data_IF_050368639585
#
_entry.id   IF_050368639585
#
_cell.length_a   1.000
_cell.length_b   1.000
_cell.length_c   1.000
_cell.angle_alpha   90.00
_cell.angle_beta   90.00
_cell.angle_gamma   90.00
#
_symmetry.space_group_name_H-M   'P 1'
#
loop_
_entity.id
_entity.type
_entity.pdbx_description
1 polymer ?
#
# COMPACT_ATOMS: atom_id res chain seq x y z
N UNK A 1 -23.37 -14.87 0.55
CA UNK A 1 -21.99 -14.05 0.97
C UNK A 1 -22.49 -12.60 0.29
N UNK A 2 -22.21 -11.27 0.67
CA UNK A 2 -22.83 -10.41 -0.21
C UNK A 2 -21.47 -10.00 -1.07
N UNK A 3 -21.56 -10.33 -2.42
CA UNK A 3 -20.43 -9.84 -3.36
C UNK A 3 -19.66 -8.54 -3.57
N UNK A 4 -19.80 -7.66 -2.34
CA UNK A 4 -19.38 -6.45 -2.38
C UNK A 4 -17.91 -6.92 -2.48
N UNK A 5 -16.81 -6.86 -3.00
CA UNK A 5 -15.15 -6.50 -3.10
C UNK A 5 -14.86 -5.19 -2.54
N UNK A 6 -13.51 -5.10 -1.96
CA UNK A 6 -13.22 -4.23 -1.03
C UNK A 6 -12.42 -3.09 -1.88
N UNK A 7 -12.94 -2.85 -3.45
CA UNK A 7 -12.50 -1.60 -4.24
C UNK A 7 -14.20 -1.14 -3.75
N UNK A 8 -14.91 -1.62 -3.42
CA UNK A 8 -16.22 -0.65 -3.05
C UNK A 8 -15.95 0.66 -1.94
N UNK A 9 -14.98 0.11 -1.16
CA UNK A 9 -14.15 1.48 0.13
C UNK A 9 -14.03 2.41 -0.32
N UNK A 10 -12.81 2.34 -1.26
CA UNK A 10 -12.85 3.60 -1.21
C UNK A 10 -13.90 4.12 -2.66
N UNK A 11 -14.43 3.67 -3.68
CA UNK A 11 -15.62 4.25 -4.21
C UNK A 11 -16.41 4.94 -3.56
N UNK A 12 -16.89 4.28 -2.74
CA UNK A 12 -17.77 4.93 -1.86
C UNK A 12 -17.44 5.81 -1.14
N UNK A 13 -16.21 5.75 -0.43
CA UNK A 13 -15.75 6.74 0.26
C UNK A 13 -15.44 8.46 -0.74
N UNK A 14 -15.03 8.34 -2.07
CA UNK A 14 -14.91 9.02 -2.96
C UNK A 14 -16.19 9.63 -3.34
N UNK A 15 -17.25 8.78 -3.35
CA UNK A 15 -18.25 9.33 -4.08
C UNK A 15 -19.49 10.23 -2.57
N UNK A 16 -19.57 9.77 -1.63
CA UNK A 16 -19.58 10.77 -0.44
C UNK A 16 -19.04 11.97 -0.65
N UNK A 17 -17.86 11.92 -0.39
CA UNK A 17 -17.35 13.04 -0.32
C UNK A 17 -17.30 14.02 -1.87
N UNK A 18 -17.58 13.32 -2.84
CA UNK A 18 -17.51 14.04 -4.68
C UNK A 18 -19.58 14.38 -4.00
N UNK A 19 -20.48 14.24 -3.48
CA UNK A 19 -21.95 14.15 -3.06
C UNK A 19 -21.69 15.01 -2.12
N UNK A 20 -20.95 15.91 -0.99
CA UNK A 20 -20.95 16.59 -0.41
C UNK A 20 -20.36 18.07 -1.01
N UNK A 21 -19.30 17.91 -2.01
CA UNK A 21 -18.77 19.29 -1.84
C UNK A 21 -19.79 19.41 -3.60
N UNK A 22 -20.64 18.85 -4.42
CA UNK A 22 -21.40 18.85 -5.47
C UNK A 22 -22.89 19.42 -5.09
N UNK A 23 -22.99 19.20 -3.57
CA UNK A 23 -24.12 19.51 -2.59
C UNK A 23 -23.70 21.36 -2.42
N UNK A 24 -22.67 21.44 -2.04
CA UNK A 24 -22.43 22.72 -1.13
C UNK A 24 -21.75 23.21 -2.31
N UNK A 25 -21.41 23.43 -3.76
CA UNK A 25 -21.22 23.96 -4.96
C UNK A 25 -22.59 24.58 -5.49
N UNK A 26 -23.26 23.53 -5.51
CA UNK A 26 -24.58 23.19 -6.50
C UNK A 26 -25.29 24.44 -5.82
N UNK A 27 -25.64 24.38 -4.23
CA UNK A 27 -26.18 24.88 -3.77
C UNK A 27 -26.22 26.48 -3.51
N UNK A 28 -24.76 26.93 -3.35
CA UNK A 28 -24.10 28.09 -3.69
C UNK A 28 -24.49 28.95 -4.90
N UNK A 29 -24.34 27.74 -6.48
CA UNK A 29 -24.90 28.54 -7.47
C UNK A 29 -26.37 28.67 -7.46
N UNK A 30 -26.68 27.66 -6.71
CA UNK A 30 -28.19 28.17 -7.07
C UNK A 30 -29.32 28.96 -6.25
N UNK A 31 -28.04 29.71 -5.14
CA UNK A 31 -28.67 30.60 -4.66
C UNK A 31 -28.23 31.85 -5.50
N UNK A 32 -27.62 32.25 -6.40
CA UNK A 32 -26.75 33.56 -7.15
C UNK A 32 -25.09 33.89 -6.29
N UNK A 33 -24.90 32.77 -5.89
CA UNK A 33 -23.76 33.46 -5.20
C UNK A 33 -23.60 34.12 -4.46
N UNK A 34 -24.40 33.66 -3.05
CA UNK A 34 -23.96 34.50 -2.15
C UNK A 34 -22.60 34.81 -1.19
N UNK A 35 -22.83 36.24 -1.36
CA UNK A 35 -21.08 36.58 0.32
C UNK A 35 -22.29 35.94 1.35
N UNK A 36 -21.44 35.04 2.14
CA UNK A 36 -21.27 35.03 3.29
C UNK A 36 -20.91 36.12 4.16
N UNK A 37 -21.39 37.15 4.97
CA UNK A 37 -20.83 38.03 5.72
C UNK A 37 -19.85 37.62 7.32
N UNK A 38 -20.38 36.38 7.97
CA UNK A 38 -19.63 36.25 8.54
C UNK A 38 -18.52 35.35 8.91
N UNK A 39 -18.42 34.86 7.20
CA UNK A 39 -17.25 34.10 6.80
C UNK A 39 -16.59 34.65 5.32
N UNK A 40 -16.82 35.29 4.90
CA UNK A 40 -16.15 35.87 3.77
C UNK A 40 -15.16 37.20 4.55
N UNK A 41 -14.07 37.06 3.50
CA UNK A 41 -13.80 38.67 3.75
C UNK A 41 -14.46 39.50 2.44
N UNK A 42 -14.01 40.98 2.76
CA UNK A 42 -14.61 42.14 2.27
C UNK A 42 -14.28 42.00 0.28
N UNK A 43 -12.52 41.36 0.29
CA UNK A 43 -12.02 41.18 -1.25
C UNK A 43 -12.59 39.50 -1.92
N UNK A 44 -13.60 39.06 -0.98
CA UNK A 44 -13.96 37.45 -1.88
C UNK A 44 -15.01 37.50 -2.44
N UNK A 45 -15.24 36.78 -3.32
CA UNK A 45 -16.57 37.05 -4.20
C UNK A 45 -17.10 35.20 -4.71
N UNK A 46 -15.49 34.62 -4.74
CA UNK A 46 -15.84 32.90 -4.66
C UNK A 46 -15.66 32.43 -3.04
N UNK A 47 -16.56 31.28 -2.71
CA UNK A 47 -17.10 30.50 -1.54
C UNK A 47 -15.57 29.85 -1.28
N UNK A 48 -15.11 29.96 -0.28
CA UNK A 48 -14.41 28.70 0.06
C UNK A 48 -15.49 27.30 0.40
N UNK A 49 -14.77 26.04 0.52
CA UNK A 49 -15.66 24.91 0.55
C UNK A 49 -16.07 25.28 2.51
N UNK A 50 -14.89 25.44 3.19
CA UNK A 50 -15.28 26.04 4.25
C UNK A 50 -15.87 27.49 4.79
N UNK A 51 -16.10 28.44 3.95
CA UNK A 51 -17.09 29.13 4.18
C UNK A 51 -18.15 28.06 4.34
N UNK A 52 -19.02 27.35 3.25
CA UNK A 52 -20.04 26.72 2.83
C UNK A 52 -20.38 25.46 4.11
N UNK A 53 -19.40 25.48 4.84
CA UNK A 53 -19.33 24.26 5.61
C UNK A 53 -19.23 25.16 6.88
N UNK A 54 -19.27 26.22 7.08
CA UNK A 54 -19.63 27.27 8.15
C UNK A 54 -21.00 27.36 8.52
N UNK A 55 -21.75 27.72 7.59
CA UNK A 55 -22.91 27.83 7.05
C UNK A 55 -23.99 27.01 8.20
N UNK A 56 -25.27 27.53 8.98
CA UNK A 56 -26.26 26.76 9.28
C UNK A 56 -26.22 25.30 9.10
N UNK A 57 -26.98 25.30 7.07
CA UNK A 57 -27.36 24.37 6.77
C UNK A 57 -25.72 23.73 6.04
N UNK A 58 -24.79 24.18 5.89
CA UNK A 58 -23.67 23.32 5.27
C UNK A 58 -22.58 22.73 6.41
N UNK A 59 -22.79 23.06 7.38
CA UNK A 59 -21.90 22.28 8.55
C UNK A 59 -22.56 21.05 8.95
N UNK A 60 -23.50 20.77 8.97
CA UNK A 60 -23.90 19.17 9.40
C UNK A 60 -23.61 18.58 8.02
N UNK A 61 -24.14 18.85 7.13
CA UNK A 61 -23.73 18.34 5.73
C UNK A 61 -22.02 18.06 5.41
N UNK A 62 -21.17 18.78 5.79
CA UNK A 62 -19.84 19.11 6.10
C UNK A 62 -19.09 17.84 6.95
N UNK A 63 -19.61 17.89 8.35
CA UNK A 63 -19.01 16.64 9.45
C UNK A 63 -19.74 15.95 8.94
N UNK A 64 -20.58 15.42 7.95
CA UNK A 64 -21.58 14.09 8.22
C UNK A 64 -20.75 13.90 6.55
N UNK A 65 -20.54 14.49 5.81
CA UNK A 65 -19.82 13.63 4.51
C UNK A 65 -18.28 13.21 4.86
N UNK A 66 -17.34 14.85 5.47
CA UNK A 66 -16.46 14.43 6.07
C UNK A 66 -16.15 13.24 6.96
N UNK A 67 -16.90 13.06 7.86
CA UNK A 67 -17.00 11.84 8.75
C UNK A 67 -17.00 10.19 7.99
N UNK A 68 -18.48 10.14 7.16
CA UNK A 68 -18.43 8.73 6.19
C UNK A 68 -17.04 8.73 5.27
N UNK A 69 -17.00 9.62 4.41
CA UNK A 69 -15.73 9.89 3.95
C UNK A 69 -14.99 8.79 4.39
N UNK A 70 -13.70 9.57 5.25
CA UNK A 70 -12.27 9.09 6.26
C UNK A 70 -12.28 7.82 7.16
N UNK A 71 -13.93 8.08 7.77
CA UNK A 71 -13.98 6.35 8.13
C UNK A 71 -14.60 5.01 7.34
N UNK A 72 -14.79 5.63 5.87
CA UNK A 72 -14.80 4.25 5.24
C UNK A 72 -13.40 4.53 4.25
N UNK A 73 -12.86 5.48 4.14
CA UNK A 73 -11.15 5.79 4.00
C UNK A 73 -10.28 4.78 4.76
N UNK A 74 -10.45 4.96 5.81
CA UNK A 74 -9.27 4.11 6.87
C UNK A 74 -9.68 2.32 7.04
N UNK A 75 -11.07 2.28 7.21
CA UNK A 75 -11.62 0.69 6.76
C UNK A 75 -10.61 0.50 5.24
N UNK A 76 -10.57 1.07 4.39
CA UNK A 76 -9.72 0.38 3.05
C UNK A 76 -8.60 0.27 3.90
N UNK A 77 -7.97 1.24 4.50
CA UNK A 77 -5.96 0.55 4.88
C UNK A 77 -6.43 -0.67 5.85
N UNK A 78 -7.23 -0.58 6.48
CA UNK A 78 -7.47 -1.42 7.67
C UNK A 78 -7.73 -3.18 6.70
N UNK A 79 -8.78 -2.53 6.14
CA UNK A 79 -9.14 -4.33 4.73
C UNK A 79 -7.35 -4.61 3.72
N UNK A 80 -6.62 -3.29 3.51
CA UNK A 80 -5.39 -3.80 2.77
C UNK A 80 -4.50 -4.47 3.47
N UNK A 81 -4.45 -4.12 4.68
CA UNK A 81 -3.56 -5.14 5.53
C UNK A 81 -4.07 -6.44 6.39
N UNK A 82 -5.20 -6.30 6.50
CA UNK A 82 -6.07 -7.72 6.63
C UNK A 82 -5.97 -8.84 5.12
N UNK A 83 -5.84 -8.35 4.56
CA UNK A 83 -5.74 -8.61 3.00
C UNK A 83 -4.13 -9.14 2.70
N UNK A 84 -3.07 -8.23 3.03
CA UNK A 84 -1.86 -8.81 2.91
C UNK A 84 -1.68 -9.92 4.39
N UNK A 85 -2.14 -9.53 5.20
CA UNK A 85 -1.96 -10.54 6.05
C UNK A 85 -2.94 -12.58 5.29
N UNK A 86 -4.06 -12.26 4.67
CA UNK A 86 -4.55 -13.15 4.49
C UNK A 86 -3.86 -14.18 3.38
N UNK A 87 -3.05 -13.46 2.79
CA UNK A 87 -2.26 -13.92 1.14
C UNK A 87 -3.09 -13.79 -0.03
N UNK A 88 -4.47 -12.64 0.04
CA UNK A 88 -4.90 -12.16 -0.71
C UNK A 88 -4.15 -11.08 -1.52
N UNK A 89 -3.13 -10.07 -0.74
CA UNK A 89 -2.75 -9.04 -1.67
C UNK A 89 -1.04 -9.57 -1.32
N UNK A 90 -0.25 -9.23 -2.09
CA UNK A 90 1.32 -9.72 -1.72
C UNK A 90 1.48 -9.21 -0.24
N UNK A 91 2.20 -10.62 0.41
CA UNK A 91 2.39 -10.91 2.07
C UNK A 91 3.78 -9.73 2.14
N UNK A 92 3.65 -9.23 3.77
CA UNK A 92 4.75 -8.31 3.91
C UNK A 92 5.40 -9.35 4.65
N UNK A 93 6.75 -9.52 3.79
CA UNK A 93 7.84 -10.72 3.89
C UNK A 93 8.49 -10.13 5.53
N UNK A 94 9.09 -8.58 5.96
CA UNK A 94 10.01 -7.76 6.57
C UNK A 94 9.08 -7.62 7.78
N UNK A 95 9.38 -7.42 9.38
CA UNK A 95 9.43 -7.00 10.15
C UNK A 95 8.84 -4.89 9.90
N UNK A 96 10.15 -4.43 9.12
CA UNK A 96 10.00 -3.04 8.57
C UNK A 96 8.89 -3.08 8.02
N UNK A 97 8.23 -3.72 6.75
CA UNK A 97 6.76 -3.40 6.45
C UNK A 97 5.94 -3.68 7.19
N UNK A 98 5.98 -4.42 7.78
CA UNK A 98 4.69 -4.47 8.82
C UNK A 98 4.60 -3.68 10.01
N UNK A 99 5.93 -2.88 10.38
CA UNK A 99 5.61 -1.11 10.93
C UNK A 99 5.77 -0.17 10.23
N UNK A 100 5.84 -0.07 8.99
CA UNK A 100 5.43 0.86 7.76
C UNK A 100 4.12 1.20 7.57
N UNK A 101 3.36 -0.12 7.67
CA UNK A 101 2.17 -0.39 7.34
C UNK A 101 1.33 0.26 7.96
N UNK A 102 2.05 -0.05 9.19
CA UNK A 102 1.69 0.10 10.72
C UNK A 102 1.53 1.99 10.83
N UNK A 103 2.68 2.22 10.69
CA UNK A 103 2.89 4.32 10.77
C UNK A 103 2.02 4.64 9.42
N UNK A 104 1.58 3.89 8.01
CA UNK A 104 0.94 4.21 7.04
C UNK A 104 -0.64 4.78 8.14
N UNK A 105 -1.02 3.42 8.45
CA UNK A 105 -2.52 3.35 9.06
C UNK A 105 -2.60 4.67 10.31
N UNK A 106 -1.88 4.65 11.08
CA UNK A 106 -2.06 5.41 12.07
C UNK A 106 -1.76 7.02 11.62
N UNK A 107 -1.18 7.16 11.03
CA UNK A 107 -1.21 8.60 9.96
C UNK A 107 -2.06 8.78 9.23
N UNK A 108 -3.06 7.89 8.59
CA UNK A 108 -4.35 8.05 8.21
C UNK A 108 -5.50 8.37 9.10
N UNK A 109 -5.55 7.70 10.39
CA UNK A 109 -6.12 7.99 11.23
C UNK A 109 -6.21 9.48 11.61
N UNK A 110 -4.79 9.82 12.28
CA UNK A 110 -4.44 11.06 12.46
C UNK A 110 -5.05 12.19 11.74
N UNK A 111 -5.10 12.12 10.15
CA UNK A 111 -5.17 13.08 9.15
C UNK A 111 -7.03 12.64 9.03
N UNK A 112 -7.74 11.37 9.34
CA UNK A 112 -9.11 11.65 9.44
C UNK A 112 -9.76 11.99 10.34
N UNK A 113 -8.98 12.20 11.81
CA UNK A 113 -9.72 13.28 12.66
C UNK A 113 -9.22 14.73 12.44
N UNK A 114 -8.11 14.94 11.52
CA UNK A 114 -8.17 16.18 11.50
C UNK A 114 -9.19 16.89 10.30
N UNK A 115 -9.41 16.09 9.53
CA UNK A 115 -11.03 16.40 8.70
C UNK A 115 -11.95 16.38 9.42
N UNK A 116 -12.48 15.54 10.07
CA UNK A 116 -13.93 15.45 11.10
C UNK A 116 -13.48 16.89 11.91
N UNK A 117 -12.38 16.93 12.72
CA UNK A 117 -11.71 18.24 14.07
C UNK A 117 -12.21 19.96 12.76
N UNK A 118 -11.53 20.12 11.53
CA UNK A 118 -11.91 21.18 10.73
C UNK A 118 -13.52 20.91 10.32
N UNK A 119 -14.43 20.15 10.35
CA UNK A 119 -15.68 20.05 10.21
C UNK A 119 -16.48 20.89 11.22
N UNK A 120 -15.98 20.45 12.52
CA UNK A 120 -16.40 20.83 13.80
C UNK A 120 -16.09 22.11 14.22
N UNK A 121 -14.63 23.07 14.21
CA UNK A 121 -14.14 23.99 14.16
C UNK A 121 -14.54 24.54 13.12
N UNK A 122 -14.87 25.35 13.21
CA UNK A 122 -15.50 26.41 11.36
C UNK A 122 -14.83 27.49 11.44
N UNK A 123 -14.77 28.05 10.41
CA UNK A 123 -13.97 29.36 9.91
C UNK A 123 -14.90 30.74 11.07
N UNK A 124 -15.74 30.51 11.24
CA UNK A 124 -16.47 31.16 12.01
C UNK A 124 -16.19 31.75 13.54
N UNK A 125 -16.28 30.54 13.85
CA UNK A 125 -16.48 30.01 15.76
C UNK A 125 -15.10 30.26 15.85
N UNK A 126 -14.13 29.42 15.06
CA UNK A 126 -12.50 28.80 15.21
C UNK A 126 -11.69 28.84 14.51
N UNK A 127 -11.35 30.14 13.93
CA UNK A 127 -10.21 29.71 12.56
C UNK A 127 -9.19 29.28 12.88
N UNK A 128 -8.35 29.79 13.64
CA UNK A 128 -6.78 29.28 14.03
C UNK A 128 -7.23 27.98 14.57
N UNK A 129 -8.26 27.37 14.69
CA UNK A 129 -8.27 25.76 15.08
C UNK A 129 -8.55 25.08 13.77
N UNK A 130 -9.55 25.39 12.92
CA UNK A 130 -9.71 25.17 11.65
C UNK A 130 -8.28 24.92 10.73
N UNK A 131 -7.90 26.37 10.98
CA UNK A 131 -6.38 26.10 10.12
C UNK A 131 -5.08 24.92 10.80
N UNK A 132 -5.20 25.09 11.69
CA UNK A 132 -4.21 24.29 12.25
C UNK A 132 -4.59 22.77 12.37
N UNK A 133 -6.22 22.24 12.26
CA UNK A 133 -6.94 21.52 11.60
C UNK A 133 -6.44 20.61 10.29
N UNK A 134 -6.63 21.35 9.18
CA UNK A 134 -5.96 21.03 7.69
C UNK A 134 -4.81 21.11 7.59
N UNK A 135 -4.25 21.66 8.82
CA UNK A 135 -2.28 21.51 8.62
C UNK A 135 -2.56 20.15 9.14
N UNK A 136 -3.37 19.50 9.88
CA UNK A 136 -2.74 18.08 10.69
C UNK A 136 -3.57 16.98 9.87
N UNK A 137 -4.86 17.36 9.18
CA UNK A 137 -5.30 16.83 8.04
C UNK A 137 -4.48 16.57 6.85
N UNK A 138 -3.99 17.64 6.12
CA UNK A 138 -3.20 17.46 4.67
C UNK A 138 -1.41 16.42 5.51
N UNK A 139 -0.52 17.00 6.48
CA UNK A 139 0.20 16.43 6.67
C UNK A 139 0.23 14.85 7.41
N UNK A 140 -1.50 14.56 7.84
CA UNK A 140 -1.39 13.51 8.13
C UNK A 140 -1.56 12.54 7.10
N UNK A 141 -2.28 12.53 5.93
CA UNK A 141 -2.55 11.94 5.11
C UNK A 141 -1.27 11.87 4.10
N UNK A 142 -0.44 12.91 4.04
CA UNK A 142 0.94 12.44 3.19
C UNK A 142 2.32 11.90 3.53
N UNK A 143 2.38 12.11 5.22
CA UNK A 143 2.56 11.40 5.76
C UNK A 143 2.69 9.83 5.83
N UNK A 144 1.35 9.38 5.84
CA UNK A 144 0.42 8.24 5.60
C UNK A 144 1.09 7.25 3.97
N UNK A 145 0.94 8.53 3.46
CA UNK A 145 1.26 8.26 1.54
C UNK A 145 2.58 7.59 1.48
N UNK A 146 3.67 8.64 1.89
CA UNK A 146 4.86 8.18 2.46
C UNK A 146 5.03 6.94 2.63
N UNK A 147 4.38 6.50 3.90
CA UNK A 147 5.05 5.39 4.05
C UNK A 147 4.14 3.55 3.58
N UNK A 148 2.98 4.01 2.58
CA UNK A 148 2.49 3.17 1.85
C UNK A 148 3.61 3.36 0.40
N UNK A 149 4.35 4.46 0.07
CA UNK A 149 5.06 4.38 -1.35
C UNK A 149 6.50 4.16 -0.39
N UNK A 150 6.62 3.99 0.82
CA UNK A 150 7.48 3.06 1.02
C UNK A 150 7.78 1.41 1.25
N UNK A 151 6.44 1.40 1.46
CA UNK A 151 6.20 -0.03 1.35
C UNK A 151 5.83 -0.87 0.28
N UNK A 152 5.50 -0.14 -0.81
CA UNK A 152 5.28 -0.32 -2.26
C UNK A 152 6.85 -0.93 -2.98
N UNK A 153 7.46 0.10 -2.43
CA UNK A 153 8.79 0.36 -3.13
C UNK A 153 9.70 -0.92 -2.81
N UNK A 154 9.62 -1.51 -1.52
CA UNK A 154 10.15 -2.28 -0.39
C UNK A 154 9.34 -3.81 -1.09
N UNK A 155 8.08 -3.63 -1.21
CA UNK A 155 7.24 -5.34 -2.40
C UNK A 155 8.21 -5.48 -3.49
N UNK A 156 7.90 -4.29 -4.11
CA UNK A 156 7.88 -4.26 -5.57
C UNK A 156 9.74 -4.27 -6.40
N UNK A 157 10.27 -4.80 -5.07
CA UNK A 157 11.74 -4.72 -5.47
C UNK A 157 11.94 -6.07 -5.45
N UNK A 158 11.00 -7.27 -4.85
CA UNK A 158 10.63 -8.89 -4.65
C UNK A 158 9.52 -9.42 -5.67
N UNK A 159 8.56 -8.07 -6.11
CA UNK A 159 7.78 -9.00 -6.99
C UNK A 159 7.51 -8.27 -8.47
N UNK A 160 9.05 -7.75 -8.82
CA UNK A 160 8.72 -7.36 -10.18
C UNK A 160 8.26 -7.81 -11.22
N UNK A 161 7.60 -8.45 -11.22
CA UNK A 161 6.68 -9.56 -12.16
C UNK A 161 5.36 -8.70 -12.83
N UNK A 162 4.87 -8.21 -11.20
CA UNK A 162 3.25 -7.39 -11.87
C UNK A 162 3.72 -5.91 -11.51
N UNK A 163 3.41 -5.51 -12.99
CA UNK A 163 3.47 -4.04 -13.00
C UNK A 163 2.06 -3.48 -12.62
N UNK A 164 1.19 -3.75 -12.14
CA UNK A 164 -0.11 -3.32 -11.54
C UNK A 164 0.57 -2.99 -9.86
N UNK A 165 1.55 -3.07 -9.03
CA UNK A 165 1.70 -2.70 -8.45
C UNK A 165 2.56 -1.48 -8.36
N UNK A 166 3.40 -1.45 -9.60
CA UNK A 166 4.22 0.16 -9.87
C UNK A 166 3.48 0.68 -10.34
N UNK A 167 2.04 0.46 -11.08
CA UNK A 167 1.52 1.34 -11.42
C UNK A 167 0.97 2.28 -10.52
N UNK A 168 0.09 1.70 -9.54
CA UNK A 168 -0.15 2.47 -8.25
C UNK A 168 0.87 2.90 -7.99
N UNK A 169 2.09 2.49 -7.02
CA UNK A 169 2.65 3.18 -6.69
C UNK A 169 2.82 4.58 -7.27
N UNK A 170 3.11 4.48 -8.07
CA UNK A 170 3.59 6.01 -9.15
C UNK A 170 2.23 7.22 -9.10
N UNK A 171 1.41 6.12 -9.39
CA UNK A 171 -0.53 7.29 -9.57
C UNK A 171 -0.30 7.72 -7.87
N UNK A 172 -0.27 7.28 -6.93
CA UNK A 172 0.17 7.41 -5.33
C UNK A 172 1.40 8.38 -5.30
N UNK A 173 2.05 8.66 -5.76
CA UNK A 173 3.96 9.55 -5.54
C UNK A 173 3.29 10.68 -6.95
N UNK A 174 2.42 10.57 -7.78
CA UNK A 174 2.20 11.83 -8.00
C UNK A 174 1.30 12.47 -7.53
N UNK A 175 0.44 11.90 -7.02
CA UNK A 175 -0.46 12.83 -6.34
C UNK A 175 -0.06 13.56 -4.93
N UNK A 176 0.78 12.46 -4.15
CA UNK A 176 1.98 13.31 -3.27
C UNK A 176 2.04 14.54 -3.48
N UNK A 177 3.17 14.76 -4.51
CA UNK A 177 3.77 15.98 -5.27
C UNK A 177 2.82 17.25 -5.42
N UNK A 178 1.14 16.54 -6.27
CA UNK A 178 0.51 17.65 -7.33
C UNK A 178 -0.11 18.13 -5.38
N UNK A 179 -1.03 17.45 -4.42
CA UNK A 179 -1.74 18.20 -3.45
C UNK A 179 -0.76 18.31 -2.57
N UNK A 180 0.65 18.39 -2.46
CA UNK A 180 2.05 19.20 -1.41
C UNK A 180 1.89 20.64 -2.73
N UNK A 181 1.88 20.60 -3.67
CA UNK A 181 2.69 21.86 -4.32
C UNK A 181 1.31 22.82 -4.50
N UNK A 182 -0.37 22.20 -4.46
CA UNK A 182 -1.11 23.05 -4.45
C UNK A 182 -2.18 23.26 -2.90
N UNK A 183 -1.09 22.39 -1.97
CA UNK A 183 -1.35 22.97 -0.77
C UNK A 183 -0.58 24.39 -0.24
N UNK A 184 0.78 24.11 -0.56
CA UNK A 184 1.55 25.50 -0.85
C UNK A 184 1.12 26.49 -1.46
N UNK A 185 0.83 26.41 -2.76
CA UNK A 185 -0.30 27.63 -3.25
C UNK A 185 -1.23 27.95 -2.89
N UNK A 186 -2.27 26.86 -2.04
CA UNK A 186 -3.45 27.57 -1.36
C UNK A 186 -3.06 28.29 0.20
N UNK A 187 -1.92 27.82 0.75
CA UNK A 187 -1.31 28.42 2.07
C UNK A 187 -0.72 29.72 1.72
N UNK A 188 -0.17 29.88 0.77
CA UNK A 188 0.53 30.98 0.29
C UNK A 188 -0.20 32.34 -0.34
N UNK A 189 -1.37 31.55 -0.80
CA UNK A 189 -2.45 32.57 -1.66
C UNK A 189 -3.21 33.32 -0.78
N UNK A 190 -3.29 32.07 0.67
CA UNK A 190 -4.66 32.62 1.87
C UNK A 190 -3.94 33.90 2.44
N UNK A 191 -2.49 33.83 2.87
CA UNK A 191 -1.79 34.23 3.32
C UNK A 191 -1.32 35.93 2.95
N UNK A 192 -1.48 35.62 1.75
CA UNK A 192 -1.00 37.48 0.96
C UNK A 192 -2.79 37.87 0.84
N UNK A 193 -3.64 37.58 1.23
CA UNK A 193 -4.76 38.01 0.81
C UNK A 193 -5.54 37.50 -0.42
N UNK A 194 -5.08 36.48 -1.14
CA UNK A 194 -5.53 36.62 -2.51
C UNK A 194 -6.83 35.68 -2.55
N UNK A 195 -7.49 35.49 -1.71
CA UNK A 195 -8.90 34.36 -1.40
C UNK A 195 -9.36 34.17 -2.36
N UNK A 196 -9.82 34.86 -3.19
CA UNK A 196 -10.54 34.39 -4.71
C UNK A 196 -9.73 33.08 -5.34
N UNK A 197 -8.24 33.48 -5.55
CA UNK A 197 -7.40 32.25 -5.81
C UNK A 197 -7.10 31.33 -5.03
N UNK A 198 -7.14 31.50 -3.50
CA UNK A 198 -6.84 30.89 -2.61
C UNK A 198 -8.22 29.32 -2.51
N UNK A 199 -9.53 30.31 -2.52
CA UNK A 199 -11.12 29.22 -3.12
C UNK A 199 -11.02 28.96 -4.20
N UNK A 200 -10.23 28.98 -5.07
CA UNK A 200 -9.95 27.47 -6.51
C UNK A 200 -9.60 26.96 -6.01
N UNK A 201 -8.24 27.06 -5.81
CA UNK A 201 -7.59 26.42 -5.09
C UNK A 201 -8.15 25.00 -3.86
N UNK A 202 -8.67 25.59 -3.28
CA UNK A 202 -8.85 24.76 -2.05
C UNK A 202 -9.99 23.70 -2.62
N UNK A 203 -11.04 24.58 -3.79
CA UNK A 203 -11.93 23.58 -4.69
C UNK A 203 -11.37 22.47 -5.72
N UNK A 204 -9.96 22.63 -5.92
CA UNK A 204 -9.16 22.08 -6.81
C UNK A 204 -8.36 20.63 -5.98
N UNK A 205 -7.45 21.47 -4.50
CA UNK A 205 -7.32 20.31 -4.13
C UNK A 205 -8.60 19.12 -3.45
N UNK A 206 -10.06 19.89 -3.03
CA UNK A 206 -10.83 18.56 -2.50
C UNK A 206 -11.37 17.67 -3.26
N UNK A 207 -10.78 18.20 -4.94
CA UNK A 207 -11.42 17.36 -6.14
C UNK A 207 -10.14 16.32 -6.35
N UNK A 208 -8.84 17.05 -6.12
CA UNK A 208 -7.86 16.10 -6.62
C UNK A 208 -7.84 14.94 -5.46
N UNK A 209 -8.50 15.38 -4.08
CA UNK A 209 -8.20 14.08 -2.51
C UNK A 209 -9.03 13.48 -3.40
N UNK A 210 -10.75 13.42 -4.02
CA UNK A 210 -11.45 12.58 -4.68
C UNK A 210 -10.54 10.71 -5.38
N UNK A 211 -9.67 11.89 -6.37
CA UNK A 211 -9.05 11.05 -7.40
C UNK A 211 -8.03 10.74 -6.32
N UNK A 212 -7.49 10.74 -5.83
CA UNK A 212 -6.52 10.21 -4.98
C UNK A 212 -7.05 9.02 -3.78
N UNK A 213 -8.20 9.55 -3.50
CA UNK A 213 -8.70 8.43 -2.83
C UNK A 213 -8.91 6.85 -3.63
N UNK A 214 -9.82 7.04 -4.83
CA UNK A 214 -10.06 6.29 -5.85
C UNK A 214 -9.01 5.86 -6.63
N UNK A 215 -7.65 6.28 -6.84
CA UNK A 215 -6.44 5.60 -6.84
C UNK A 215 -5.84 4.42 -5.49
N UNK A 216 -6.90 4.06 -4.49
CA UNK A 216 -6.94 2.91 -3.66
C UNK A 216 -7.56 1.74 -4.61
N UNK A 217 -8.61 2.21 -5.24
CA UNK A 217 -9.30 0.89 -5.97
C UNK A 217 -8.44 -0.07 -6.98
N UNK A 218 -7.76 0.38 -7.55
CA UNK A 218 -6.76 -0.19 -8.03
C UNK A 218 -5.62 -1.53 -7.38
N UNK A 219 -5.45 -0.99 -6.05
CA UNK A 219 -4.53 -1.69 -4.79
C UNK A 219 -5.57 -2.97 -4.49
N UNK A 220 -7.26 -2.61 -4.48
CA UNK A 220 -7.83 -4.02 -4.16
C UNK A 220 -8.46 -4.86 -5.51
N UNK A 221 -8.22 -4.49 -6.84
CA UNK A 221 -8.38 -5.21 -7.98
C UNK A 221 -7.41 -6.69 -8.00
N UNK A 222 -6.30 -6.65 -7.81
CA UNK A 222 -6.15 -8.28 -7.32
C UNK A 222 -6.70 -9.21 -6.55
N UNK A 223 -7.59 -8.78 -5.35
CA UNK A 223 -8.18 -9.13 -4.30
C UNK A 223 -9.69 -9.69 -5.43
N UNK A 224 -9.80 -9.38 -6.49
CA UNK A 224 -11.10 -9.87 -6.78
C UNK A 224 -11.01 -11.19 -7.78
N UNK A 225 -9.28 -11.37 -8.07
CA UNK A 225 -8.99 -12.70 -8.44
C UNK A 225 -8.65 -13.70 -7.84
N UNK A 226 -8.05 -13.28 -6.62
CA UNK A 226 -7.37 -13.89 -5.53
C UNK A 226 -8.77 -14.71 -4.53
N UNK A 227 -9.91 -14.84 -5.04
CA UNK A 227 -10.71 -15.81 -4.34
C UNK A 227 -10.85 -17.16 -3.49
N UNK A 228 -10.19 -18.03 -4.97
CA UNK A 228 -10.21 -19.39 -4.11
C UNK A 228 -8.09 -19.41 -3.92
N UNK A 229 -8.92 -20.15 -2.90
CA UNK A 229 -7.54 -20.62 -2.84
C UNK A 229 -6.45 -20.91 -3.55
N UNK A 230 -6.05 -21.74 -4.49
CA UNK A 230 -5.40 -21.52 -5.65
C UNK A 230 -4.98 -20.75 -6.20
N UNK A 231 -5.62 -19.26 -6.27
CA UNK A 231 -5.47 -18.10 -7.02
C UNK A 231 -4.67 -17.29 -6.20
N UNK A 232 -4.55 -17.70 -4.65
CA UNK A 232 -3.70 -16.70 -3.91
C UNK A 232 -2.38 -16.31 -3.93
N UNK A 233 -1.48 -15.49 -3.72
CA UNK A 233 -0.22 -15.64 -3.73
C UNK A 233 0.44 -16.79 -3.03
N UNK A 234 1.07 -17.29 -3.41
CA UNK A 234 1.80 -18.30 -2.75
C UNK A 234 2.50 -17.96 -1.57
N UNK A 235 2.27 -18.62 -0.16
CA UNK A 235 2.60 -18.39 1.21
C UNK A 235 4.32 -19.02 0.69
N UNK A 236 5.04 -17.70 0.71
CA UNK A 236 6.22 -17.88 0.78
C UNK A 236 7.14 -19.14 1.71
N UNK A 237 7.82 -20.00 0.62
CA UNK A 237 8.26 -21.29 1.48
C UNK A 237 9.25 -20.72 2.47
N UNK A 238 9.14 -20.77 3.62
CA UNK A 238 10.13 -19.96 4.39
C UNK A 238 11.28 -20.85 3.92
N UNK A 239 12.16 -19.41 4.04
CA UNK A 239 13.45 -20.38 3.54
C UNK A 239 14.20 -21.45 4.38
N UNK A 240 14.42 -22.50 3.66
CA UNK A 240 14.91 -23.82 4.20
C UNK A 240 16.15 -23.32 4.91
N UNK A 241 16.89 -22.31 4.13
CA UNK A 241 18.38 -21.84 4.84
C UNK A 241 18.19 -20.94 5.99
N UNK A 242 17.28 -20.12 6.18
CA UNK A 242 17.14 -20.41 7.73
C UNK A 242 16.73 -20.89 8.95
N UNK A 243 16.33 -22.11 8.82
CA UNK A 243 16.41 -23.26 9.19
C UNK A 243 17.61 -23.94 9.30
N UNK A 244 18.35 -23.76 8.06
CA UNK A 244 19.73 -24.75 8.30
C UNK A 244 20.63 -23.52 8.80
N UNK A 245 20.74 -22.23 8.46
CA UNK A 245 21.43 -21.02 9.51
C UNK A 245 21.10 -21.66 10.98
N UNK A 246 20.02 -21.50 11.30
CA UNK A 246 19.54 -21.50 12.91
C UNK A 246 19.96 -23.13 13.67
N UNK A 247 19.91 -24.40 13.00
CA UNK A 247 20.42 -25.43 13.28
C UNK A 247 22.20 -25.69 12.94
N UNK A 248 23.12 -24.29 12.43
CA UNK A 248 24.15 -24.48 11.91
C UNK A 248 24.76 -24.21 13.50
N UNK A 249 23.99 -22.81 13.73
CA UNK A 249 24.29 -22.07 14.79
C UNK A 249 24.06 -22.60 16.21
N UNK A 250 22.85 -23.36 16.16
CA UNK A 250 22.86 -24.02 17.36
C UNK A 250 23.20 -25.38 17.48
N UNK A 251 23.69 -26.41 16.16
CA UNK A 251 24.82 -27.36 16.20
C UNK A 251 26.23 -26.63 16.38
N UNK A 252 26.17 -25.50 16.84
CA UNK A 252 27.64 -24.70 17.59
C UNK A 252 29.08 -25.92 17.85
N UNK A 253 29.78 -25.83 17.03
CA UNK A 253 31.04 -26.48 16.86
C UNK A 253 31.97 -26.93 18.60
N UNK A 254 32.11 -28.50 18.45
CA UNK A 254 32.43 -28.46 20.35
C UNK A 254 33.29 -27.90 20.54
N UNK A 255 34.49 -27.34 19.74
CA UNK A 255 35.84 -26.67 20.38
C UNK A 255 35.61 -25.30 20.37
N UNK A 256 34.48 -24.53 20.35
CA UNK A 256 34.64 -23.30 21.02
C UNK A 256 35.53 -21.66 20.55
N UNK A 257 36.00 -21.81 19.05
CA UNK A 257 36.62 -20.91 18.39
C UNK A 257 35.63 -20.04 17.35
N UNK A 258 36.35 -18.96 17.16
CA UNK A 258 34.93 -18.07 16.15
C UNK A 258 35.40 -18.86 14.79
N UNK A 259 33.90 -18.78 14.22
CA UNK A 259 33.73 -18.92 12.97
C UNK A 259 34.06 -17.59 12.05
N UNK A 260 34.92 -18.45 10.90
CA UNK A 260 35.08 -17.11 9.92
C UNK A 260 34.59 -17.73 8.62
N UNK A 261 33.73 -17.47 8.14
CA UNK A 261 32.74 -18.13 6.67
C UNK A 261 34.14 -17.52 5.35
N UNK A 262 34.31 -18.56 5.01
CA UNK A 262 35.23 -18.54 3.90
C UNK A 262 34.08 -18.80 2.79
N UNK A 263 34.13 -17.44 1.66
CA UNK A 263 33.52 -17.58 0.67
C UNK A 263 34.06 -18.79 -0.51
N UNK A 264 32.75 -19.61 -0.58
CA UNK A 264 32.72 -21.20 -1.91
C UNK A 264 33.72 -20.76 -3.14
N UNK A 265 34.73 -21.50 -3.26
CA UNK A 265 35.92 -21.83 -4.54
C UNK A 265 35.29 -22.75 -5.35
N UNK A 266 35.11 -22.89 -6.20
CA UNK A 266 34.59 -23.89 -6.95
C UNK A 266 35.93 -25.10 -7.73
N UNK A 267 36.33 -25.72 -7.62
CA UNK A 267 37.13 -26.86 -8.39
C UNK A 267 36.81 -27.18 -9.88
N UNK A 268 36.91 -26.38 -10.42
CA UNK A 268 37.00 -27.04 -12.34
C UNK A 268 38.01 -28.12 -12.80
N UNK A 269 38.12 -29.05 -13.07
CA UNK A 269 38.85 -29.99 -13.60
C UNK A 269 38.51 -30.78 -14.36
N UNK A 270 39.04 -30.42 -15.86
CA UNK A 270 39.32 -31.60 -16.46
C UNK A 270 40.65 -31.61 -17.24
N UNK A 271 40.96 -32.70 -18.16
CA UNK A 271 41.81 -32.87 -19.11
C UNK A 271 43.55 -34.19 -18.87
N UNK A 272 43.16 -35.60 -19.41
CA UNK A 272 44.59 -36.25 -20.11
C UNK A 272 45.37 -36.77 -19.00
N UNK A 273 45.55 -38.12 -19.01
CA UNK A 273 46.92 -39.09 -19.26
C UNK A 273 46.85 -40.45 -19.28
N UNK A 274 46.60 -40.99 -20.32
CA UNK A 274 47.59 -42.40 -20.99
C UNK A 274 47.44 -43.21 -20.13
N UNK A 275 46.50 -44.73 -20.52
CA UNK A 275 47.41 -46.21 -21.25
C UNK A 275 47.90 -46.93 -19.92
N UNK A 276 47.48 -48.63 -20.09
CA UNK A 276 48.38 -49.40 -19.91
C UNK A 276 47.97 -50.43 -18.58
N UNK A 277 47.40 -51.53 -18.50
CA UNK A 277 47.57 -52.45 -17.50
C UNK A 277 49.03 -53.01 -17.30
N UNK A 278 49.20 -53.74 -15.87
CA UNK A 278 49.40 -55.12 -16.00
C UNK A 278 48.96 -56.21 -14.92
N UNK A 279 48.13 -57.07 -15.22
CA UNK A 279 48.44 -58.35 -15.15
C UNK A 279 48.54 -58.89 -13.51
N UNK A 280 47.60 -59.91 -13.04
CA UNK A 280 47.67 -61.27 -12.52
C UNK A 280 48.05 -61.02 -10.47
N UNK A 281 46.92 -61.43 -9.87
CA UNK A 281 46.75 -62.50 -9.23
C UNK A 281 45.31 -62.96 -8.19
N UNK A 282 44.84 -63.65 -7.82
CA UNK A 282 45.39 -65.44 -7.96
C UNK A 282 44.50 -65.75 -6.57
N UNK A 283 44.35 -67.10 -7.01
CA UNK A 283 43.64 -68.00 -6.02
C UNK A 283 41.97 -67.59 -5.29
N UNK A 284 40.88 -68.40 -5.74
CA UNK A 284 40.44 -69.43 -4.69
C UNK A 284 39.07 -70.66 -5.03
N UNK A 285 38.92 -71.60 -4.96
CA UNK A 285 38.24 -72.70 -5.42
C UNK A 285 37.02 -72.71 -4.95
N UNK A 286 35.68 -73.14 -5.30
CA UNK A 286 35.69 -74.37 -5.32
C UNK A 286 33.77 -74.24 -6.18
N UNK A 287 33.01 -75.49 -6.75
CA UNK A 287 31.77 -74.93 -7.50
C UNK A 287 30.80 -75.99 -6.93
N UNK A 288 29.81 -76.13 -7.39
CA UNK A 288 28.19 -76.92 -7.37
C UNK A 288 27.38 -76.61 -8.68
N UNK A 289 26.33 -77.67 -8.88
CA UNK A 289 25.59 -77.83 -9.66
C UNK A 289 24.41 -76.75 -9.76
N UNK A 290 24.14 -76.34 -11.06
CA UNK A 290 24.24 -76.88 -12.56
C UNK A 290 22.28 -77.14 -12.45
N UNK A 291 21.62 -76.32 -13.50
CA UNK A 291 20.62 -76.96 -13.94
C UNK A 291 19.83 -76.10 -15.44
N UNK A 292 20.31 -76.46 -16.48
CA UNK A 292 19.41 -75.75 -17.42
C UNK A 292 18.64 -76.21 -17.36
N UNK A 293 17.38 -75.15 -18.07
CA UNK A 293 15.92 -75.39 -18.80
C UNK A 293 16.05 -74.61 -19.82
N UNK A 294 15.60 -74.52 -21.25
CA UNK A 294 15.55 -73.88 -22.12
C UNK A 294 14.35 -74.07 -23.12
N UNK A 295 14.07 -72.37 -23.54
CA UNK A 295 13.08 -72.72 -24.52
C UNK A 295 11.86 -71.48 -23.88
N UNK A 296 10.83 -71.21 -24.70
CA UNK A 296 11.55 -70.57 -26.60
C UNK A 296 10.33 -69.19 -26.52
N UNK A 297 10.73 -68.77 -27.89
CA UNK A 297 10.28 -67.62 -28.29
C UNK A 297 8.52 -67.14 -28.49
N UNK A 298 7.75 -66.16 -28.67
CA UNK A 298 7.78 -65.78 -29.97
C UNK A 298 7.74 -64.05 -29.84
N UNK A 299 7.84 -63.45 -30.66
CA UNK A 299 7.55 -61.80 -31.01
C UNK A 299 6.22 -62.04 -31.74
N UNK A 300 5.57 -60.62 -30.53
CA UNK A 300 4.58 -59.55 -31.75
C UNK A 300 5.13 -58.42 -31.17
#
# INVERSE_FOLDING_TARGET
MFGLSYWFLPLFAGCVWLGTLLAMLGRWVALGSPHYDNSFHATQHIAYISDIGATSWGKPLFITGSAVTVVVFDVAFVAERWLRHTGRLTQNYNMTEKILSGFATLFAIIGAAGLILLTIFDTVDYPHVHDAMLVVFIGGYIISAIFICAEYQRLGIHYREYSILAYSFWIKLAFIFVELALAIAFGVMSDKGHYNRAAVLEWTISLIYILYIWSFIIDFLPATRTKHKSDRFPLPLRKQDDEMAMNTEVGGNMMGGPVYTSGGQYPDQGVNGNMQQPVREGQDLYPTHGRTNVGASQNF
#
